data_IF_093933833036
#
_entry.id   IF_093933833036
#
_cell.length_a   1.000
_cell.length_b   1.000
_cell.length_c   1.000
_cell.angle_alpha   90.00
_cell.angle_beta   90.00
_cell.angle_gamma   90.00
#
_symmetry.space_group_name_H-M   'P 1'
#
loop_
_entity.id
_entity.type
_entity.pdbx_description
1 polymer ?
#
# COMPACT_ATOMS: atom_id res chain seq x y z
N UNK A 1 -17.67 34.70 -40.09
CA UNK A 1 -16.98 33.13 -39.38
C UNK A 1 -16.50 32.92 -38.36
N UNK A 2 -17.14 32.66 -37.07
CA UNK A 2 -17.08 32.24 -35.97
C UNK A 2 -16.15 31.06 -35.72
N UNK A 3 -14.63 31.37 -35.98
CA UNK A 3 -14.15 29.75 -35.52
C UNK A 3 -14.10 29.35 -33.90
N UNK A 4 -15.05 28.54 -33.51
CA UNK A 4 -15.34 27.63 -32.03
C UNK A 4 -13.58 27.52 -31.39
N UNK A 5 -12.68 27.86 -30.58
CA UNK A 5 -12.01 27.32 -30.09
C UNK A 5 -11.91 26.33 -29.24
N UNK A 6 -11.55 24.97 -29.33
CA UNK A 6 -11.60 24.09 -28.70
C UNK A 6 -10.85 23.98 -27.21
N UNK A 7 -11.16 24.01 -26.08
CA UNK A 7 -10.31 24.33 -24.71
C UNK A 7 -9.18 22.85 -25.11
N UNK A 8 -7.99 23.51 -25.27
CA UNK A 8 -6.42 22.64 -24.58
C UNK A 8 -6.68 21.56 -23.75
N UNK A 9 -6.26 20.34 -23.81
CA UNK A 9 -6.48 19.75 -22.22
C UNK A 9 -5.19 20.00 -21.30
N UNK A 10 -6.21 20.69 -20.39
CA UNK A 10 -4.90 20.95 -19.16
C UNK A 10 -4.04 20.00 -19.09
N UNK A 11 -2.70 20.64 -18.78
CA UNK A 11 -1.44 19.24 -18.55
C UNK A 11 -1.67 18.68 -17.02
N UNK A 12 -0.93 17.34 -17.10
CA UNK A 12 -1.31 16.64 -15.74
C UNK A 12 -1.06 17.36 -14.55
N UNK A 13 -1.70 17.27 -13.37
CA UNK A 13 -0.75 18.23 -12.55
C UNK A 13 0.13 17.17 -11.91
N UNK A 14 1.18 17.80 -10.89
CA UNK A 14 2.53 16.94 -10.59
C UNK A 14 1.50 16.24 -9.17
N UNK A 15 1.51 14.62 -9.27
CA UNK A 15 1.40 13.84 -8.32
C UNK A 15 2.61 14.09 -7.19
N UNK A 16 2.30 14.03 -5.94
CA UNK A 16 3.02 13.97 -5.02
C UNK A 16 4.18 12.56 -4.85
N UNK A 17 5.35 12.81 -5.18
CA UNK A 17 5.83 11.41 -4.88
C UNK A 17 5.90 10.58 -3.62
N UNK A 18 5.25 9.29 -3.66
CA UNK A 18 5.02 8.31 -2.41
C UNK A 18 6.69 8.37 -1.03
N UNK A 19 6.00 8.42 -0.24
CA UNK A 19 6.98 8.48 0.95
C UNK A 19 7.63 7.20 0.60
N UNK A 20 9.49 7.46 0.88
CA UNK A 20 10.14 6.65 0.57
C UNK A 20 10.57 5.49 1.48
N UNK A 21 9.61 3.89 1.17
CA UNK A 21 10.08 3.36 2.18
C UNK A 21 11.66 2.83 2.28
N UNK A 22 11.77 2.82 3.68
CA UNK A 22 13.37 2.25 4.05
C UNK A 22 13.69 0.64 3.64
N UNK A 23 14.57 0.78 3.64
CA UNK A 23 14.75 -0.74 3.40
C UNK A 23 14.01 -1.62 4.63
N UNK A 24 14.01 -1.56 5.85
CA UNK A 24 13.56 -2.25 6.46
C UNK A 24 11.54 -2.64 6.60
N UNK A 25 11.25 -1.63 6.27
CA UNK A 25 9.94 -1.50 5.97
C UNK A 25 9.70 -2.59 4.61
N UNK A 26 10.64 -2.26 3.34
CA UNK A 26 10.40 -3.29 2.15
C UNK A 26 10.38 -4.43 3.05
N UNK A 27 11.78 -4.98 3.46
CA UNK A 27 11.90 -6.66 3.93
C UNK A 27 10.45 -7.10 4.76
N UNK A 28 10.09 -6.26 5.56
CA UNK A 28 9.32 -6.19 6.59
C UNK A 28 7.93 -6.86 5.31
N UNK A 29 7.41 -5.83 4.28
CA UNK A 29 6.66 -6.29 3.59
C UNK A 29 6.46 -7.45 3.06
N UNK A 30 8.05 -7.65 2.20
CA UNK A 30 8.64 -9.19 1.62
C UNK A 30 8.21 -9.92 2.76
N UNK A 31 8.54 -10.47 4.03
CA UNK A 31 8.18 -10.80 5.04
C UNK A 31 7.05 -11.88 5.58
N UNK A 32 6.21 -10.68 5.37
CA UNK A 32 4.02 -10.63 5.22
C UNK A 32 3.92 -11.53 3.67
N UNK A 33 4.71 -10.72 3.17
CA UNK A 33 3.88 -11.86 1.55
C UNK A 33 4.19 -13.10 1.67
N UNK A 34 5.50 -13.69 2.44
CA UNK A 34 5.50 -15.20 2.58
C UNK A 34 4.18 -15.33 3.11
N UNK A 35 4.37 -15.21 4.71
CA UNK A 35 2.74 -15.18 5.76
C UNK A 35 1.40 -15.57 5.30
N UNK A 36 1.39 -14.29 4.42
CA UNK A 36 0.33 -14.51 3.76
C UNK A 36 0.36 -15.59 2.78
N UNK A 37 1.42 -15.75 1.89
CA UNK A 37 0.91 -17.98 1.14
C UNK A 37 0.65 -18.43 2.19
N UNK A 38 1.56 -18.37 2.96
CA UNK A 38 0.92 -19.59 4.18
C UNK A 38 -0.15 -19.72 4.83
N UNK A 39 -0.72 -18.47 4.96
CA UNK A 39 -2.21 -18.60 5.70
C UNK A 39 -3.33 -19.04 4.81
N UNK A 40 -3.26 -19.69 3.58
CA UNK A 40 -3.78 -20.25 3.01
C UNK A 40 -4.76 -21.64 2.83
N UNK A 41 -3.71 -22.69 3.84
CA UNK A 41 -3.14 -23.39 4.44
C UNK A 41 -4.03 -23.71 5.63
N UNK A 42 -4.06 -22.62 6.48
CA UNK A 42 -4.50 -22.28 8.20
C UNK A 42 -5.94 -22.79 8.19
N UNK A 43 -6.71 -23.30 9.62
CA UNK A 43 -8.05 -23.40 9.88
C UNK A 43 -8.62 -22.07 9.31
N UNK A 44 -9.93 -21.82 9.11
CA UNK A 44 -10.55 -20.04 9.37
C UNK A 44 -10.20 -18.99 10.46
N UNK A 45 -10.68 -19.86 11.81
CA UNK A 45 -10.27 -18.97 13.06
C UNK A 45 -8.75 -18.76 13.10
N UNK A 46 -7.79 -19.61 12.87
CA UNK A 46 -6.28 -19.49 12.70
C UNK A 46 -6.21 -18.79 11.59
N UNK A 47 -6.90 -18.12 10.64
CA UNK A 47 -6.40 -17.33 9.48
C UNK A 47 -6.74 -16.06 9.76
N UNK A 48 -7.90 -16.18 10.52
CA UNK A 48 -8.57 -15.04 11.08
C UNK A 48 -7.50 -14.35 12.42
N UNK A 49 -6.97 -14.73 13.07
CA UNK A 49 -5.89 -14.75 13.93
C UNK A 49 -4.48 -14.13 13.16
N UNK A 50 -4.13 -14.70 12.20
CA UNK A 50 -3.13 -14.33 11.63
C UNK A 50 -3.46 -13.41 10.71
N UNK A 51 -4.31 -13.12 10.38
CA UNK A 51 -4.51 -11.87 9.42
C UNK A 51 -5.09 -10.51 10.42
N UNK A 52 -5.54 -10.67 11.49
CA UNK A 52 -5.47 -9.75 12.47
C UNK A 52 -3.95 -9.05 13.19
N UNK A 53 -3.28 -10.18 13.10
CA UNK A 53 -1.52 -9.88 13.94
C UNK A 53 -0.78 -9.17 12.41
N UNK A 54 -0.95 -9.69 11.66
CA UNK A 54 -0.49 -8.97 10.02
C UNK A 54 -1.32 -7.33 10.02
N UNK A 55 -2.20 -7.23 10.59
CA UNK A 55 -2.76 -5.65 9.74
C UNK A 55 -2.13 -5.25 11.45
N UNK A 56 -2.26 -5.43 12.31
CA UNK A 56 -1.59 -4.48 13.57
C UNK A 56 -0.47 -4.85 12.90
N UNK A 57 0.64 -5.54 12.79
CA UNK A 57 1.82 -5.16 12.43
C UNK A 57 2.20 -3.73 11.26
N UNK A 58 1.76 -4.45 10.04
CA UNK A 58 1.59 -3.29 9.31
C UNK A 58 1.06 -1.65 9.26
N UNK A 59 0.49 -1.92 9.76
CA UNK A 59 -1.00 -0.47 11.08
C UNK A 59 0.43 0.39 11.69
N UNK A 60 1.11 -0.54 12.59
CA UNK A 60 1.91 0.14 13.64
C UNK A 60 3.20 0.55 12.30
N UNK A 61 3.92 -0.74 11.81
CA UNK A 61 4.87 -0.18 10.93
C UNK A 61 4.51 1.33 9.94
N UNK A 62 3.03 1.68 9.21
CA UNK A 62 2.70 2.93 8.94
C UNK A 62 2.92 3.71 9.78
N UNK A 63 2.43 4.07 10.81
CA UNK A 63 1.86 5.38 11.73
C UNK A 63 3.92 5.31 12.22
N UNK A 64 4.80 4.34 12.49
CA UNK A 64 6.39 4.77 12.35
C UNK A 64 6.65 5.29 10.94
N UNK A 65 6.45 5.50 9.98
CA UNK A 65 6.69 5.70 8.86
C UNK A 65 5.92 7.51 8.87
N UNK A 66 4.96 7.27 9.14
CA UNK A 66 4.19 9.17 8.88
C UNK A 66 4.94 9.78 10.09
N UNK A 67 5.03 9.46 11.66
CA UNK A 67 6.09 10.23 12.43
C UNK A 67 7.55 10.54 12.00
#
# INVERSE_FOLDING_TARGET
MRVSARPSPSAPRPVPAPPRTDSSTRRALTDHAGALAAIGDLALDERAAALADIHEDLSAALREAED
#
